data_IF_708455991283
#
_entry.id   IF_708455991283
#
_cell.length_a   1.000
_cell.length_b   1.000
_cell.length_c   1.000
_cell.angle_alpha   90.00
_cell.angle_beta   90.00
_cell.angle_gamma   90.00
#
_symmetry.space_group_name_H-M   'P 1'
#
loop_
_entity.id
_entity.type
_entity.pdbx_description
1 polymer ?
#
# COMPACT_ATOMS: atom_id res chain seq x y z
N UNK A 1 2.41 25.07 -40.17
CA UNK A 1 3.40 24.02 -39.24
C UNK A 1 2.91 23.29 -38.07
N UNK A 2 2.82 22.35 -38.29
CA UNK A 2 2.11 22.01 -36.34
C UNK A 2 3.42 21.20 -35.98
N UNK A 3 3.65 21.58 -34.55
CA UNK A 3 3.78 21.30 -33.84
C UNK A 3 3.67 20.31 -32.89
N UNK A 4 4.05 19.13 -33.76
CA UNK A 4 3.92 17.88 -32.80
C UNK A 4 4.79 17.50 -31.16
N UNK A 5 3.71 17.99 -30.53
CA UNK A 5 4.87 17.95 -28.88
C UNK A 5 4.44 16.32 -28.82
N UNK A 6 5.55 15.74 -29.08
CA UNK A 6 6.09 14.40 -28.72
C UNK A 6 6.25 14.73 -27.30
N UNK A 7 5.36 14.67 -26.08
CA UNK A 7 5.67 14.14 -24.96
C UNK A 7 6.32 12.82 -24.92
N UNK A 8 7.64 13.05 -24.66
CA UNK A 8 8.51 11.79 -24.29
C UNK A 8 7.51 10.97 -22.76
N UNK A 9 6.61 9.81 -22.95
CA UNK A 9 6.39 9.43 -21.95
C UNK A 9 7.79 8.56 -21.24
N UNK A 10 8.01 9.52 -19.94
CA UNK A 10 9.00 9.16 -19.50
C UNK A 10 8.42 7.82 -18.52
N UNK A 11 9.18 6.78 -18.83
CA UNK A 11 8.76 4.97 -18.21
C UNK A 11 9.22 5.18 -16.87
N UNK A 12 7.88 5.04 -15.57
CA UNK A 12 8.80 4.90 -14.53
C UNK A 12 9.74 3.94 -14.37
N UNK A 13 10.71 3.86 -13.34
CA UNK A 13 11.52 2.87 -12.90
C UNK A 13 11.06 1.80 -12.53
N UNK A 14 11.20 0.77 -12.53
CA UNK A 14 11.07 -0.55 -12.80
C UNK A 14 11.90 -1.10 -11.65
N UNK A 15 11.42 -2.01 -10.40
CA UNK A 15 11.88 -2.87 -9.11
C UNK A 15 11.60 -4.34 -9.39
N UNK A 16 12.28 -5.41 -9.82
CA UNK A 16 11.95 -6.40 -9.74
C UNK A 16 10.97 -6.95 -8.15
N UNK A 17 10.05 -7.68 -8.25
CA UNK A 17 9.25 -7.88 -7.06
C UNK A 17 9.88 -9.13 -6.56
N UNK A 18 10.62 -9.28 -5.33
CA UNK A 18 11.78 -10.51 -4.94
C UNK A 18 11.86 -11.51 -6.32
N UNK A 19 11.69 -12.76 -5.75
CA UNK A 19 11.62 -13.76 -7.39
C UNK A 19 11.03 -14.04 -7.90
N UNK A 20 9.77 -13.15 -7.81
CA UNK A 20 8.70 -13.19 -9.34
C UNK A 20 8.79 -12.74 -10.44
N UNK A 21 8.24 -13.11 -11.81
CA UNK A 21 8.91 -12.65 -13.17
C UNK A 21 8.21 -11.12 -13.02
N UNK A 22 7.65 -10.56 -12.01
CA UNK A 22 7.13 -9.35 -12.37
C UNK A 22 8.04 -8.10 -12.00
N UNK A 23 8.02 -6.95 -12.88
CA UNK A 23 8.55 -6.00 -12.73
C UNK A 23 7.84 -4.59 -12.26
N UNK A 24 7.95 -4.26 -11.31
CA UNK A 24 7.08 -3.08 -10.53
C UNK A 24 7.93 -1.74 -10.33
N UNK A 25 6.71 -0.72 -11.03
CA UNK A 25 6.74 0.73 -10.54
C UNK A 25 7.13 0.81 -8.94
N UNK A 26 8.42 1.76 -9.21
CA UNK A 26 8.67 2.31 -7.30
C UNK A 26 7.23 2.12 -6.02
N UNK A 27 6.12 2.91 -7.00
CA UNK A 27 5.04 3.41 -6.53
C UNK A 27 4.23 2.51 -7.11
N UNK A 28 3.03 1.98 -6.59
CA UNK A 28 1.35 1.46 -7.16
C UNK A 28 0.53 2.21 -6.05
N UNK A 29 -0.79 2.05 -7.14
CA UNK A 29 -2.23 2.76 -6.35
C UNK A 29 -2.39 1.86 -5.53
N UNK A 30 -2.41 2.29 -4.57
CA UNK A 30 -3.46 1.92 -3.25
C UNK A 30 -4.94 2.35 -3.30
N UNK A 31 -6.00 1.62 -3.26
CA UNK A 31 -7.51 1.61 -3.66
C UNK A 31 -7.88 1.14 -2.15
N UNK A 32 -7.72 1.35 -0.77
CA UNK A 32 -8.27 1.68 -0.09
C UNK A 32 -8.96 2.92 0.30
N UNK A 33 -8.61 3.90 0.18
CA UNK A 33 -9.42 4.98 0.01
C UNK A 33 -10.77 5.28 -0.62
N UNK A 34 -10.53 4.82 -1.63
CA UNK A 34 -11.82 4.44 -2.83
C UNK A 34 -13.06 3.49 -2.45
N UNK A 35 -13.08 2.59 -1.15
CA UNK A 35 -13.65 1.47 -1.23
C UNK A 35 -15.37 2.20 -0.67
N UNK A 36 -14.99 3.47 -0.16
CA UNK A 36 -16.51 3.97 0.26
C UNK A 36 -16.62 4.33 1.61
N UNK A 37 -17.72 4.78 1.73
CA UNK A 37 -17.78 4.55 2.94
C UNK A 37 -19.06 3.65 3.80
N UNK A 38 -19.47 3.16 4.93
CA UNK A 38 -20.70 2.40 5.70
C UNK A 38 -19.83 1.16 5.70
N UNK A 39 -18.39 1.01 6.19
CA UNK A 39 -17.76 -0.11 6.49
C UNK A 39 -17.05 0.84 7.94
N UNK A 40 -16.05 -0.32 8.56
CA UNK A 40 -15.35 -0.55 10.15
C UNK A 40 -14.53 0.91 9.81
N UNK A 41 -13.65 0.95 8.71
CA UNK A 41 -12.89 1.44 8.70
C UNK A 41 -12.51 2.38 7.10
N UNK A 42 -13.74 2.52 6.63
CA UNK A 42 -14.15 3.12 5.90
C UNK A 42 -13.33 5.19 6.18
N UNK A 43 -13.00 5.70 4.65
CA UNK A 43 -12.73 7.30 4.18
C UNK A 43 -13.56 7.99 4.75
N UNK A 44 -14.87 7.96 4.11
CA UNK A 44 -16.13 8.49 4.62
C UNK A 44 -16.47 8.87 2.78
N UNK A 45 -17.39 9.25 2.44
CA UNK A 45 -18.14 9.52 0.89
C UNK A 45 -16.91 9.44 -0.06
N UNK A 46 -17.29 8.71 -1.39
CA UNK A 46 -16.35 9.00 -2.17
C UNK A 46 -17.45 8.47 -3.25
N UNK A 47 -17.12 9.29 -4.62
CA UNK A 47 -17.05 8.98 -6.17
C UNK A 47 -16.63 7.72 -6.71
N UNK A 48 -17.30 7.14 -7.37
CA UNK A 48 -17.23 5.89 -7.98
C UNK A 48 -16.01 6.52 -9.24
N UNK A 49 -17.29 7.44 -10.24
CA UNK A 49 -16.57 7.49 -11.32
C UNK A 49 -15.15 8.48 -10.23
N UNK A 50 -15.17 9.39 -9.88
CA UNK A 50 -13.44 10.11 -9.31
C UNK A 50 -12.67 8.86 -9.25
N UNK A 51 -13.08 7.83 -8.66
CA UNK A 51 -12.26 6.34 -8.28
C UNK A 51 -11.57 5.59 -9.06
N UNK A 52 -12.69 5.13 -10.14
CA UNK A 52 -12.51 5.25 -11.61
C UNK A 52 -11.42 6.08 -12.71
N UNK A 53 -11.63 6.96 -12.56
CA UNK A 53 -10.81 7.86 -13.31
C UNK A 53 -9.15 8.69 -12.55
N UNK A 54 -9.15 8.09 -10.92
CA UNK A 54 -7.90 8.09 -10.27
C UNK A 54 -7.33 7.09 -10.95
N UNK A 55 -7.54 5.84 -10.51
CA UNK A 55 -6.95 4.48 -11.35
C UNK A 55 -6.47 4.82 -12.64
N UNK A 56 -7.13 5.14 -13.34
CA UNK A 56 -6.91 5.00 -15.07
C UNK A 56 -6.09 6.51 -14.99
N UNK A 57 -5.62 7.61 -14.54
CA UNK A 57 -5.09 8.19 -14.84
C UNK A 57 -3.45 7.82 -14.13
N UNK A 58 -3.56 7.22 -12.86
CA UNK A 58 -2.50 6.64 -12.32
C UNK A 58 -1.54 5.50 -13.38
N UNK A 59 -2.41 4.65 -14.06
CA UNK A 59 -1.75 3.76 -14.94
C UNK A 59 -1.43 4.98 -16.14
N UNK A 60 -2.29 5.71 -16.62
CA UNK A 60 -2.00 6.64 -17.74
C UNK A 60 -0.50 7.64 -17.24
N UNK A 61 -0.22 7.82 -15.76
CA UNK A 61 1.16 8.50 -15.44
C UNK A 61 2.03 7.02 -15.20
N UNK A 62 2.00 6.07 -15.54
CA UNK A 62 3.20 4.91 -16.66
C UNK A 62 2.81 4.24 -14.78
N UNK A 63 2.15 4.19 -14.12
CA UNK A 63 1.97 3.22 -12.95
C UNK A 63 1.63 1.92 -13.50
N UNK A 64 2.27 0.63 -13.00
CA UNK A 64 2.08 -0.86 -13.36
C UNK A 64 1.48 -1.50 -12.48
N UNK A 65 0.85 -1.08 -11.63
CA UNK A 65 0.40 -2.37 -9.94
C UNK A 65 -1.04 -1.07 -9.46
N UNK A 66 -1.78 -2.21 -9.23
CA UNK A 66 -2.61 -1.65 -8.01
C UNK A 66 -2.91 -2.57 -6.93
N UNK A 67 -2.90 -2.15 -6.03
CA UNK A 67 -2.90 -2.80 -4.37
C UNK A 67 -4.30 -2.59 -4.11
N UNK A 68 -5.47 -3.56 -3.89
CA UNK A 68 -6.57 -3.27 -2.73
C UNK A 68 -6.89 -5.00 -2.41
N UNK A 69 -8.19 -4.91 -1.92
CA UNK A 69 -8.31 -6.03 -1.00
C UNK A 69 -9.68 -6.07 -0.85
N UNK A 70 -10.32 -7.36 -0.56
CA UNK A 70 -11.74 -7.99 -0.66
C UNK A 70 -12.34 -7.01 0.51
N UNK A 71 -11.73 -6.77 1.84
CA UNK A 71 -12.29 -6.38 2.73
C UNK A 71 -12.45 -4.81 2.46
N UNK A 72 -11.75 -4.12 1.50
CA UNK A 72 -12.05 -2.39 1.41
C UNK A 72 -13.03 -1.71 0.50
N UNK A 73 -14.28 -1.82 1.43
CA UNK A 73 -16.05 -1.50 1.26
C UNK A 73 -16.87 -2.43 0.45
N UNK A 74 -16.04 -3.41 1.46
CA UNK A 74 -16.55 -5.12 1.70
C UNK A 74 -17.22 -5.47 0.00
N UNK A 75 -15.98 -5.25 -1.02
CA UNK A 75 -15.52 -5.84 -2.58
C UNK A 75 -15.76 -4.50 -2.99
N UNK A 76 -16.48 -3.42 -2.62
CA UNK A 76 -16.79 -2.51 -3.62
C UNK A 76 -15.30 -1.79 -4.56
N UNK A 77 -14.46 -1.98 -3.56
CA UNK A 77 -12.79 -1.25 -4.25
C UNK A 77 -12.04 -2.48 -5.22
N UNK A 78 -12.56 -3.69 -4.87
CA UNK A 78 -12.01 -4.71 -6.15
C UNK A 78 -13.07 -4.46 -7.39
N UNK A 79 -14.14 -4.12 -6.97
CA UNK A 79 -15.32 -4.22 -8.16
C UNK A 79 -15.27 -2.49 -8.99
N UNK A 80 -14.16 -1.77 -7.92
CA UNK A 80 -14.26 -0.28 -9.06
C UNK A 80 -12.73 -0.49 -9.74
N UNK A 81 -11.84 -1.18 -9.79
CA UNK A 81 -10.63 -1.66 -10.14
C UNK A 81 -11.33 -2.84 -11.22
N UNK A 82 -12.16 -3.00 -11.21
CA UNK A 82 -12.85 -4.17 -12.40
C UNK A 82 -12.91 -3.44 -13.07
N UNK A 83 -14.30 -2.01 -13.16
CA UNK A 83 -14.57 -1.04 -13.68
C UNK A 83 -13.28 -0.75 -14.92
N UNK A 84 -12.52 -0.14 -13.69
CA UNK A 84 -11.05 0.29 -14.27
C UNK A 84 -10.67 0.17 -15.43
N UNK A 85 -10.11 -1.40 -15.12
CA UNK A 85 -9.48 -2.70 -16.10
C UNK A 85 -10.50 -2.88 -17.18
N UNK A 86 -11.46 -3.08 -17.16
CA UNK A 86 -12.58 -3.26 -17.92
C UNK A 86 -12.72 -1.99 -19.64
N UNK A 87 -12.15 -0.76 -18.57
CA UNK A 87 -12.12 0.40 -19.98
C UNK A 87 -10.42 0.35 -20.37
N UNK A 88 -9.76 -0.55 -19.96
CA UNK A 88 -8.18 -0.40 -20.63
C UNK A 88 -8.04 -1.55 -21.57
N UNK A 89 -7.28 -1.48 -22.74
CA UNK A 89 -6.93 -2.43 -23.19
C UNK A 89 -5.88 -3.33 -22.65
N UNK A 90 -6.27 -4.77 -23.36
CA UNK A 90 -5.54 -6.27 -21.99
C UNK A 90 -3.98 -5.89 -22.16
N UNK A 91 -3.21 -5.26 -23.13
CA UNK A 91 -1.68 -5.42 -23.24
C UNK A 91 -1.40 -4.06 -22.22
N UNK A 92 -2.23 -3.09 -21.95
CA UNK A 92 -1.96 -1.71 -21.16
C UNK A 92 -2.29 -2.33 -19.49
N UNK A 93 -3.30 -3.15 -19.55
CA UNK A 93 -3.48 -3.22 -17.92
C UNK A 93 -2.54 -3.62 -16.67
N UNK A 94 -2.71 -2.71 -16.17
CA UNK A 94 -1.53 -3.02 -14.47
C UNK A 94 -1.71 -4.48 -14.17
N UNK A 95 -0.81 -4.68 -13.44
CA UNK A 95 -0.80 -6.13 -12.22
C UNK A 95 -1.86 -5.61 -10.88
N UNK A 96 -2.55 -6.41 -10.84
CA UNK A 96 -3.72 -6.24 -10.01
C UNK A 96 -3.24 -7.52 -8.65
N UNK A 97 -3.18 -6.71 -7.39
CA UNK A 97 -2.09 -7.44 -6.13
C UNK A 97 -4.10 -7.41 -5.32
N UNK A 98 -4.22 -8.02 -4.77
CA UNK A 98 -5.18 -8.25 -3.68
C UNK A 98 -5.34 -8.98 -2.24
N UNK A 99 -5.88 -9.06 -1.75
CA UNK A 99 -5.81 -9.85 -0.35
C UNK A 99 -7.13 -10.14 0.43
N UNK A 100 -6.77 -11.97 1.07
CA UNK A 100 -7.96 -12.45 1.54
C UNK A 100 -7.88 -12.59 3.23
N UNK A 101 -9.05 -13.29 3.70
CA UNK A 101 -8.52 -13.51 5.28
C UNK A 101 -9.30 -12.63 5.80
N UNK A 102 -9.59 -11.87 5.41
CA UNK A 102 -11.05 -10.86 6.31
C UNK A 102 -12.39 -10.94 6.16
N UNK A 103 -12.83 -11.71 6.60
CA UNK A 103 -14.55 -11.50 6.67
C UNK A 103 -15.02 -10.82 7.43
N UNK A 104 -16.35 -10.28 6.73
CA UNK A 104 -17.54 -9.20 7.53
C UNK A 104 -18.49 -9.83 7.23
N UNK A 105 -19.20 -8.75 8.37
CA UNK A 105 -20.60 -9.38 8.66
C UNK A 105 -21.61 -8.20 7.77
N UNK A 106 -22.20 -9.21 6.80
CA UNK A 106 -23.62 -8.68 5.79
C UNK A 106 -24.59 -7.42 6.73
N UNK A 107 -24.68 -8.01 8.29
CA UNK A 107 -25.84 -7.77 9.03
C UNK A 107 -25.76 -6.23 9.18
N UNK A 108 -23.97 -6.49 9.81
CA UNK A 108 -23.62 -5.11 10.90
C UNK A 108 -21.91 -4.87 9.94
N UNK A 109 -22.08 -4.26 8.92
CA UNK A 109 -21.14 -3.60 7.77
C UNK A 109 -20.21 -2.70 8.64
N UNK A 110 -20.54 -2.15 9.80
CA UNK A 110 -19.46 -1.33 10.90
C UNK A 110 -19.09 -2.03 11.77
N UNK A 111 -19.21 -3.56 11.84
CA UNK A 111 -18.38 -4.56 12.78
C UNK A 111 -17.21 -4.81 12.48
N UNK A 112 -15.93 -4.98 13.39
CA UNK A 112 -14.61 -5.16 12.94
C UNK A 112 -14.49 -6.85 12.26
N UNK A 113 -14.10 -6.86 10.94
CA UNK A 113 -13.90 -8.17 10.35
C UNK A 113 -12.93 -9.12 11.14
N UNK A 114 -13.37 -10.12 11.11
CA UNK A 114 -12.71 -11.37 11.86
C UNK A 114 -11.45 -11.84 10.82
N UNK A 115 -10.33 -12.64 11.63
CA UNK A 115 -9.44 -12.62 10.93
C UNK A 115 -9.49 -14.08 10.84
N UNK A 116 -9.66 -14.74 9.03
CA UNK A 116 -9.78 -16.17 9.35
C UNK A 116 -9.63 -16.63 8.51
N UNK A 117 -7.96 -17.85 8.75
CA UNK A 117 -7.13 -18.69 7.64
C UNK A 117 -7.70 -19.92 7.26
N UNK A 118 -8.83 -20.42 7.34
CA UNK A 118 -9.50 -21.45 6.95
C UNK A 118 -10.02 -21.93 5.49
N UNK A 119 -9.09 -22.94 5.20
CA UNK A 119 -8.94 -23.30 3.75
C UNK A 119 -10.74 -22.73 2.83
N UNK A 120 -11.20 -23.57 3.15
CA UNK A 120 -12.50 -23.06 2.57
C UNK A 120 -12.75 -21.91 2.35
N UNK A 121 -11.85 -21.02 3.56
CA UNK A 121 -12.75 -19.93 3.69
C UNK A 121 -11.56 -18.83 1.88
N UNK A 122 -10.29 -18.76 2.32
CA UNK A 122 -9.50 -18.48 1.19
C UNK A 122 -9.86 -18.80 -0.46
N UNK A 123 -10.06 -19.74 -0.15
CA UNK A 123 -10.71 -20.96 -1.68
C UNK A 123 -11.89 -19.94 -2.27
N UNK A 124 -13.41 -19.88 -1.33
CA UNK A 124 -14.38 -18.49 -1.72
C UNK A 124 -13.67 -17.47 -1.86
N UNK A 125 -13.20 -16.38 -0.72
CA UNK A 125 -12.58 -15.48 -1.15
C UNK A 125 -11.99 -15.27 -2.52
N UNK A 126 -11.03 -16.30 -2.91
CA UNK A 126 -10.10 -16.19 -4.35
C UNK A 126 -11.08 -16.28 -5.40
N UNK A 127 -12.15 -16.39 -5.13
CA UNK A 127 -13.67 -16.59 -6.33
C UNK A 127 -14.08 -15.12 -6.40
N UNK A 128 -14.25 -14.78 -5.33
CA UNK A 128 -15.10 -13.61 -5.49
C UNK A 128 -14.60 -12.58 -6.14
N UNK A 129 -13.17 -12.58 -5.23
CA UNK A 129 -12.20 -11.43 -5.53
C UNK A 129 -12.11 -12.02 -7.13
N UNK A 130 -11.48 -12.76 -7.97
CA UNK A 130 -11.81 -12.89 -9.41
C UNK A 130 -12.59 -12.33 -9.82
N UNK A 131 -13.58 -12.43 -9.66
CA UNK A 131 -15.15 -12.47 -10.13
C UNK A 131 -15.39 -10.42 -10.08
N UNK A 132 -15.27 -9.90 -8.87
CA UNK A 132 -15.46 -8.62 -9.07
C UNK A 132 -14.09 -7.77 -9.78
N UNK A 133 -12.80 -8.15 -9.80
CA UNK A 133 -11.86 -7.99 -10.33
C UNK A 133 -12.36 -7.88 -12.17
N UNK A 134 -13.16 -8.78 -12.74
CA UNK A 134 -13.13 -9.13 -13.94
C UNK A 134 -11.94 -9.92 -14.45
N UNK A 135 -11.23 -10.82 -13.46
CA UNK A 135 -10.08 -11.26 -13.97
C UNK A 135 -9.80 -12.75 -14.25
N UNK A 136 -8.85 -13.14 -15.39
CA UNK A 136 -9.07 -15.08 -14.66
C UNK A 136 -7.84 -15.27 -13.86
N UNK A 137 -7.01 -14.47 -13.59
CA UNK A 137 -6.10 -14.54 -12.58
C UNK A 137 -5.62 -13.20 -11.84
N UNK A 138 -5.23 -13.63 -10.63
CA UNK A 138 -4.83 -12.40 -9.78
C UNK A 138 -3.41 -12.51 -9.77
N UNK A 139 -2.63 -11.20 -9.68
CA UNK A 139 -0.95 -11.14 -10.20
C UNK A 139 -0.39 -11.34 -8.82
N UNK A 140 -1.02 -11.03 -7.86
CA UNK A 140 -0.63 -11.41 -6.37
C UNK A 140 -1.59 -11.28 -5.45
N UNK A 141 -1.87 -12.45 -4.76
CA UNK A 141 -2.61 -12.43 -4.08
C UNK A 141 -2.19 -13.05 -2.60
N UNK A 142 -2.54 -12.16 -1.42
CA UNK A 142 -1.91 -12.23 0.04
C UNK A 142 -2.74 -12.18 1.38
N UNK A 143 -2.23 -13.51 2.46
CA UNK A 143 -3.34 -13.15 3.20
C UNK A 143 -3.33 -11.63 4.21
N UNK A 144 -4.47 -11.39 4.45
CA UNK A 144 -4.30 -9.59 5.05
C UNK A 144 -3.64 -9.13 6.24
N UNK A 145 -3.77 -10.37 6.83
CA UNK A 145 -3.56 -10.14 8.44
C UNK A 145 -3.38 -11.91 8.76
N UNK A 146 -3.11 -12.19 9.81
CA UNK A 146 -2.65 -13.45 10.76
C UNK A 146 -3.50 -14.02 11.03
N UNK A 147 -4.24 -15.56 10.88
CA UNK A 147 -5.73 -15.78 11.16
C UNK A 147 -5.48 -15.97 13.28
N UNK A 148 -6.92 -15.56 13.61
CA UNK A 148 -7.10 -15.53 14.76
C UNK A 148 -8.43 -17.07 15.23
N UNK A 149 -8.63 -17.56 13.84
CA UNK A 149 -9.79 -18.55 14.27
C UNK A 149 -9.30 -19.50 14.71
N UNK A 150 -7.96 -19.91 14.77
CA UNK A 150 -7.13 -20.98 15.14
C UNK A 150 -6.83 -21.79 14.09
N UNK A 151 -6.62 -21.43 13.14
CA UNK A 151 -6.08 -21.69 11.68
C UNK A 151 -4.60 -21.71 11.77
N UNK A 152 -3.89 -22.69 11.88
CA UNK A 152 -2.05 -22.11 11.85
C UNK A 152 -1.70 -22.01 10.38
N UNK A 153 -0.54 -20.98 10.68
CA UNK A 153 0.10 -20.26 9.58
C UNK A 153 0.24 -21.56 8.56
N UNK A 154 0.73 -22.59 8.56
CA UNK A 154 1.02 -23.22 7.46
C UNK A 154 -0.13 -24.20 6.84
N UNK A 155 -1.23 -23.97 7.65
CA UNK A 155 -2.47 -24.37 6.75
C UNK A 155 -3.06 -23.16 5.92
N UNK A 156 -2.92 -22.07 5.83
CA UNK A 156 -3.35 -20.97 5.18
C UNK A 156 -2.32 -20.79 4.29
N UNK A 157 -0.97 -21.10 4.68
CA UNK A 157 0.43 -20.53 3.72
C UNK A 157 -0.25 -22.09 2.75
N UNK A 158 -0.15 -23.13 3.32
CA UNK A 158 0.09 -24.34 1.83
C UNK A 158 -1.29 -23.71 0.88
N UNK A 159 -2.50 -23.59 1.29
CA UNK A 159 -3.48 -22.94 0.63
C UNK A 159 -3.42 -22.14 -0.68
N UNK A 160 -2.48 -21.01 0.45
CA UNK A 160 -2.15 -19.84 -1.09
C UNK A 160 -1.32 -20.36 -2.10
N UNK A 161 0.04 -21.50 -1.17
CA UNK A 161 0.61 -21.94 -2.85
C UNK A 161 0.02 -22.78 -3.56
N UNK A 162 -1.09 -23.31 -3.00
CA UNK A 162 -2.27 -24.51 -4.35
C UNK A 162 -2.81 -23.68 -5.21
N UNK A 163 -3.19 -22.45 -4.43
CA UNK A 163 -3.69 -21.49 -5.55
C UNK A 163 -2.97 -20.94 -6.25
N UNK A 164 -1.50 -20.64 -6.25
CA UNK A 164 -0.52 -20.43 -7.32
C UNK A 164 -0.46 -21.80 -8.10
N UNK A 165 -0.16 -23.13 -7.56
CA UNK A 165 0.04 -23.94 -8.85
C UNK A 165 -1.12 -24.50 -9.11
N UNK A 166 -2.75 -24.30 -8.73
CA UNK A 166 -3.59 -23.98 -9.70
C UNK A 166 -3.49 -22.97 -10.80
N UNK A 167 -2.77 -22.12 -10.73
CA UNK A 167 -3.02 -21.01 -12.05
C UNK A 167 -3.73 -19.98 -11.45
N UNK A 168 -4.42 -19.92 -10.14
CA UNK A 168 -5.54 -18.73 -10.01
C UNK A 168 -4.85 -17.43 -9.78
N UNK A 169 -3.40 -17.67 -8.86
CA UNK A 169 -2.83 -16.57 -8.72
C UNK A 169 -1.38 -16.61 -9.41
N UNK A 170 -0.77 -15.39 -9.15
CA UNK A 170 0.47 -15.81 -10.21
C UNK A 170 1.93 -15.78 -9.21
N UNK A 171 1.41 -14.72 -8.09
CA UNK A 171 2.15 -14.57 -7.06
C UNK A 171 1.38 -15.10 -5.35
N UNK A 172 1.95 -15.24 -4.20
CA UNK A 172 1.53 -15.06 -2.88
C UNK A 172 1.89 -14.33 -2.37
N UNK A 173 1.85 -13.46 -0.91
CA UNK A 173 2.21 -12.90 0.02
C UNK A 173 1.62 -12.76 1.07
N UNK A 174 2.10 -12.34 2.11
CA UNK A 174 1.46 -12.01 3.68
C UNK A 174 2.05 -10.69 3.78
N UNK A 175 0.99 -10.64 4.71
CA UNK A 175 0.64 -9.09 5.31
C UNK A 175 0.33 -8.82 6.35
N UNK A 176 1.29 -7.46 7.23
CA UNK A 176 1.34 -7.96 8.78
C UNK A 176 1.82 -8.91 9.36
N UNK A 177 2.44 -9.93 8.93
CA UNK A 177 3.08 -10.92 9.57
C UNK A 177 4.23 -10.46 10.31
N UNK A 178 5.06 -11.50 11.06
CA UNK A 178 6.16 -11.10 11.96
C UNK A 178 7.23 -12.49 11.46
N UNK A 179 8.04 -11.93 11.63
CA UNK A 179 9.58 -13.08 11.20
C UNK A 179 9.51 -14.57 11.42
N UNK A 180 8.91 -14.74 12.87
CA UNK A 180 8.54 -16.29 13.11
C UNK A 180 7.56 -16.78 12.10
N UNK A 181 6.15 -16.05 11.90
CA UNK A 181 5.78 -16.87 10.87
C UNK A 181 5.96 -16.76 9.41
N UNK A 182 6.91 -15.15 9.01
CA UNK A 182 7.32 -15.53 7.33
C UNK A 182 8.50 -16.88 7.85
N UNK A 183 8.96 -17.29 8.56
CA UNK A 183 10.38 -18.53 8.87
C UNK A 183 9.18 -19.58 8.99
N UNK A 184 8.10 -19.68 9.34
CA UNK A 184 6.69 -20.75 9.39
C UNK A 184 6.79 -21.30 7.55
N UNK A 185 6.06 -20.10 6.97
CA UNK A 185 5.92 -19.68 5.47
C UNK A 185 6.99 -20.49 4.93
N UNK A 186 8.37 -19.54 5.34
CA UNK A 186 9.19 -19.89 3.92
C UNK A 186 9.17 -21.67 3.91
N UNK A 187 9.41 -22.37 5.09
CA UNK A 187 9.68 -23.89 5.13
C UNK A 187 8.79 -24.77 4.10
N UNK A 188 7.40 -24.44 3.76
CA UNK A 188 6.63 -24.89 3.42
C UNK A 188 6.51 -24.71 1.60
N UNK A 189 7.16 -22.99 1.82
CA UNK A 189 7.24 -22.50 0.16
C UNK A 189 7.62 -21.15 0.57
N UNK A 190 8.55 -20.51 -0.79
CA UNK A 190 8.97 -19.19 -0.85
C UNK A 190 7.83 -18.08 -0.57
N UNK A 191 7.59 -17.12 0.38
CA UNK A 191 7.01 -15.89 0.60
C UNK A 191 7.34 -14.97 -0.69
N UNK A 192 6.44 -14.80 -1.45
CA UNK A 192 7.30 -14.17 -3.08
C UNK A 192 7.03 -12.32 -3.00
N UNK A 193 6.25 -12.52 -1.43
CA UNK A 193 5.83 -10.86 -1.01
C UNK A 193 5.57 -10.68 0.61
N UNK A 194 6.00 -9.50 0.94
CA UNK A 194 5.27 -8.88 2.64
C UNK A 194 5.36 -7.85 2.27
N UNK A 195 3.59 -7.12 2.80
CA UNK A 195 3.10 -6.09 2.40
C UNK A 195 3.37 -5.59 3.96
N UNK A 196 4.19 -5.06 4.83
CA UNK A 196 3.83 -4.29 5.91
C UNK A 196 4.06 -3.06 6.33
N UNK A 197 3.34 -2.17 7.14
CA UNK A 197 3.07 -0.56 6.88
C UNK A 197 4.58 -0.15 7.01
N UNK A 198 4.84 0.71 6.54
CA UNK A 198 5.90 1.73 6.72
C UNK A 198 6.32 3.08 5.94
N UNK A 199 6.06 4.34 6.79
CA UNK A 199 5.99 5.78 6.90
C UNK A 199 7.48 5.85 8.12
N UNK A 200 7.65 7.73 7.57
CA UNK A 200 8.61 8.28 8.26
C UNK A 200 7.58 8.16 10.08
N UNK A 201 6.21 7.70 10.36
CA UNK A 201 6.00 7.55 11.73
C UNK A 201 5.87 6.32 12.30
N UNK A 202 6.27 5.29 11.49
CA UNK A 202 6.09 3.85 11.98
C UNK A 202 6.85 3.46 10.81
N UNK A 203 8.15 2.86 11.93
CA UNK A 203 9.78 2.50 11.15
C UNK A 203 9.96 0.86 11.77
N UNK A 204 8.75 0.67 12.66
CA UNK A 204 8.68 -0.51 13.27
C UNK A 204 9.81 -1.98 12.33
N UNK A 205 9.22 -2.04 11.15
CA UNK A 205 8.94 -2.65 9.95
C UNK A 205 10.95 -2.94 9.54
N UNK A 206 11.58 -1.85 10.31
CA UNK A 206 12.98 -1.52 9.26
C UNK A 206 13.67 -2.26 10.27
N UNK A 207 13.38 -2.60 11.91
CA UNK A 207 13.93 -3.29 12.54
C UNK A 207 14.59 -4.94 12.28
N UNK A 208 13.22 -5.85 12.03
CA UNK A 208 13.72 -7.32 11.59
C UNK A 208 13.06 -7.26 10.36
N UNK A 209 11.72 -6.72 9.68
CA UNK A 209 11.17 -7.25 8.68
C UNK A 209 11.98 -7.12 7.24
N UNK A 210 12.08 -5.81 7.18
CA UNK A 210 13.29 -5.29 6.49
C UNK A 210 14.05 -6.19 5.94
N UNK A 211 15.21 -6.40 6.94
CA UNK A 211 16.40 -7.09 6.59
C UNK A 211 16.26 -9.02 6.08
N UNK A 212 15.20 -9.11 7.11
CA UNK A 212 14.57 -10.46 6.73
C UNK A 212 14.42 -11.02 5.38
N UNK A 213 13.25 -10.06 4.65
CA UNK A 213 12.77 -10.17 3.71
C UNK A 213 14.32 -9.83 2.66
N UNK A 214 14.90 -8.63 2.59
CA UNK A 214 16.34 -8.72 1.61
C UNK A 214 16.84 -10.06 1.83
N UNK A 215 17.26 -10.46 2.75
CA UNK A 215 17.84 -11.95 2.93
C UNK A 215 17.38 -12.93 2.08
N UNK A 216 15.95 -13.35 2.46
CA UNK A 216 15.19 -14.05 1.32
C UNK A 216 14.72 -13.91 -0.38
N UNK A 217 15.06 -12.64 -0.40
CA UNK A 217 14.77 -11.84 -1.73
C UNK A 217 13.29 -11.82 -1.86
N UNK A 218 12.66 -11.81 -0.66
CA UNK A 218 11.21 -11.55 -0.68
C UNK A 218 10.94 -10.13 -1.22
N UNK A 219 9.76 -9.87 -1.74
CA UNK A 219 9.31 -8.49 -2.37
C UNK A 219 8.72 -7.64 -1.23
N UNK A 220 9.28 -6.44 -1.11
CA UNK A 220 8.39 -5.76 -0.06
C UNK A 220 7.78 -4.46 -0.78
N UNK A 221 6.67 -4.81 -0.29
CA UNK A 221 5.09 -3.38 -0.83
C UNK A 221 5.10 -3.07 0.17
N UNK A 222 5.36 -1.63 0.51
CA UNK A 222 4.96 -0.81 2.12
C UNK A 222 3.52 -0.51 1.96
N UNK A 223 3.10 -0.19 2.73
CA UNK A 223 1.52 0.82 2.95
C UNK A 223 1.87 1.60 4.02
N UNK A 224 0.37 2.57 3.38
CA UNK A 224 0.98 3.79 4.40
C UNK A 224 2.25 4.64 4.55
N UNK A 225 2.69 4.48 3.36
CA UNK A 225 3.82 5.88 3.23
C UNK A 225 3.66 7.76 3.22
N UNK A 226 3.11 7.72 3.76
CA UNK A 226 2.12 9.19 3.66
C UNK A 226 1.44 9.12 5.62
N UNK A 227 1.08 7.90 5.82
CA UNK A 227 0.33 7.69 7.22
C UNK A 227 -1.12 8.45 7.42
N UNK A 228 -1.97 7.60 5.98
CA UNK A 228 -3.09 8.08 6.04
C UNK A 228 -2.99 9.83 5.68
N UNK A 229 -2.23 10.42 5.18
CA UNK A 229 -2.33 12.08 4.87
C UNK A 229 -1.78 13.06 5.78
N UNK A 230 -0.82 12.31 6.96
CA UNK A 230 -0.31 13.34 7.67
C UNK A 230 1.36 13.87 7.56
N UNK A 231 1.93 12.90 6.58
CA UNK A 231 3.02 13.27 5.59
C UNK A 231 2.78 14.10 4.61
N UNK A 232 1.66 14.44 4.23
CA UNK A 232 1.54 15.04 2.36
C UNK A 232 1.64 16.32 2.75
N UNK A 233 2.35 17.20 3.44
CA UNK A 233 2.30 18.90 4.05
C UNK A 233 1.19 19.80 3.84
N UNK A 234 -0.42 18.95 3.23
CA UNK A 234 -1.94 19.51 3.40
C UNK A 234 -2.43 19.22 4.46
N UNK A 235 -1.96 18.39 5.51
CA UNK A 235 -3.20 18.08 6.63
C UNK A 235 -3.03 18.90 7.45
N UNK A 236 -4.00 19.32 8.22
CA UNK A 236 -3.86 20.72 9.36
C UNK A 236 -4.58 20.23 10.38
N UNK A 237 -4.30 20.93 11.79
CA UNK A 237 -5.22 20.72 12.81
C UNK A 237 -6.76 20.99 12.45
N UNK A 238 -7.10 22.34 11.76
CA UNK A 238 -8.41 22.68 11.50
C UNK A 238 -9.09 21.51 11.03
N UNK A 239 -7.94 20.47 9.51
CA UNK A 239 -8.85 19.19 8.74
C UNK A 239 -9.02 18.27 9.88
N UNK A 240 -7.81 17.98 10.44
CA UNK A 240 -8.39 16.81 12.01
C UNK A 240 -9.62 17.09 12.53
N UNK A 241 -9.82 18.21 13.13
CA UNK A 241 -10.84 18.64 13.74
C UNK A 241 -12.47 18.61 13.22
N UNK A 242 -12.03 18.72 11.92
CA UNK A 242 -13.45 18.52 10.86
C UNK A 242 -13.39 17.41 10.10
N UNK A 243 -13.12 16.30 10.25
CA UNK A 243 -13.49 14.50 9.72
C UNK A 243 -14.25 14.49 10.10
N UNK A 244 -15.04 14.01 9.46
CA UNK A 244 -16.45 13.47 9.43
C UNK A 244 -16.15 11.97 10.33
N UNK A 245 -17.66 12.01 11.30
CA UNK A 245 -17.69 11.02 12.20
C UNK A 245 -17.02 9.03 11.47
N UNK A 246 -17.91 9.23 10.01
CA UNK A 246 -17.24 7.81 9.34
C UNK A 246 -15.80 7.46 8.76
N UNK A 247 -15.02 8.60 8.94
CA UNK A 247 -13.86 8.68 8.81
C UNK A 247 -12.78 7.97 9.93
N UNK A 248 -12.14 6.62 9.47
CA UNK A 248 -11.67 5.94 10.53
C UNK A 248 -10.64 7.03 11.64
N UNK A 249 -9.74 8.03 10.47
CA UNK A 249 -8.49 9.02 10.94
C UNK A 249 -9.55 10.02 12.22
N UNK A 250 -11.07 10.07 12.17
CA UNK A 250 -11.59 10.79 13.48
C UNK A 250 -11.32 10.39 14.68
N UNK A 251 -11.03 8.86 14.91
CA UNK A 251 -11.18 8.18 16.08
C UNK A 251 -9.79 7.66 16.40
N UNK A 252 -8.57 7.75 15.49
CA UNK A 252 -7.52 7.32 15.64
C UNK A 252 -6.49 8.09 16.28
N UNK A 253 -5.62 8.27 16.96
CA UNK A 253 -4.53 8.60 18.58
C UNK A 253 -3.54 9.15 17.32
N UNK A 254 -3.28 8.90 16.49
CA UNK A 254 -2.39 9.87 15.13
C UNK A 254 -2.71 11.02 15.01
N UNK A 255 -3.95 11.05 14.74
CA UNK A 255 -4.81 12.44 14.79
C UNK A 255 -5.34 13.25 15.51
N UNK A 256 -4.84 13.29 17.08
CA UNK A 256 -5.13 14.16 17.78
C UNK A 256 -4.49 14.18 18.58
N UNK A 257 -4.65 15.50 19.86
CA UNK A 257 -3.56 15.93 20.32
C UNK A 257 -2.32 16.25 20.17
N UNK A 258 -1.21 16.11 20.88
CA UNK A 258 0.28 15.36 20.97
C UNK A 258 0.31 15.22 19.79
N UNK A 259 0.11 13.84 19.48
CA UNK A 259 0.58 12.97 18.27
C UNK A 259 0.32 13.87 17.31
N UNK A 260 -1.02 14.41 16.87
CA UNK A 260 -1.48 15.04 15.86
C UNK A 260 -0.12 15.98 15.83
N UNK A 261 -0.02 17.18 16.76
CA UNK A 261 1.11 18.17 16.49
C UNK A 261 2.81 17.21 16.13
N UNK A 262 2.80 16.32 16.62
CA UNK A 262 4.00 16.42 16.11
C UNK A 262 4.54 15.85 15.27
N UNK A 263 3.46 14.62 14.60
CA UNK A 263 3.21 14.37 12.91
C UNK A 263 3.05 15.66 12.43
N UNK A 264 2.51 16.58 12.26
CA UNK A 264 2.41 17.70 11.10
C UNK A 264 4.13 18.42 11.67
N UNK A 265 4.50 18.56 12.65
CA UNK A 265 5.94 18.86 12.62
C UNK A 265 6.72 18.56 11.83
N UNK A 266 6.70 16.58 12.08
CA UNK A 266 7.66 15.85 11.18
C UNK A 266 6.94 16.03 9.65
N UNK A 267 5.93 16.25 9.41
CA UNK A 267 5.55 16.83 7.82
C UNK A 267 5.68 17.98 7.53
N UNK A 268 6.46 18.86 8.19
CA UNK A 268 7.07 20.59 8.29
C UNK A 268 8.52 20.08 7.78
N UNK A 269 9.39 18.79 8.65
CA UNK A 269 10.51 18.85 8.29
C UNK A 269 11.14 18.34 6.85
N UNK A 270 9.93 17.85 6.26
CA UNK A 270 10.02 17.46 5.04
C UNK A 270 10.12 18.07 4.02
N UNK A 271 9.54 19.54 4.11
CA UNK A 271 9.31 20.66 3.45
C UNK A 271 10.71 21.04 2.68
N UNK A 272 11.96 21.53 3.64
CA UNK A 272 13.07 21.54 2.68
C UNK A 272 13.68 20.68 1.62
N UNK A 273 13.36 19.87 2.27
CA UNK A 273 14.02 18.70 1.11
C UNK A 273 13.05 18.92 -0.04
N UNK A 274 11.70 18.73 -0.04
CA UNK A 274 10.74 18.53 -1.03
C UNK A 274 11.11 20.33 -1.86
N UNK A 275 11.19 21.09 -1.30
CA UNK A 275 12.02 22.33 -2.20
C UNK A 275 12.97 22.38 -2.78
N UNK A 276 14.38 21.60 -2.37
CA UNK A 276 15.52 21.10 -2.84
C UNK A 276 15.20 20.29 -4.34
N UNK A 277 14.34 19.57 -4.16
CA UNK A 277 14.19 18.66 -5.15
C UNK A 277 13.28 18.81 -6.45
N UNK A 278 12.69 20.46 -5.96
CA UNK A 278 11.40 20.87 -6.92
C UNK A 278 10.26 20.15 -7.15
N UNK A 279 9.60 19.51 -5.57
CA UNK A 279 8.56 18.39 -5.90
C UNK A 279 7.48 18.60 -4.56
N UNK A 280 6.72 17.69 -4.48
CA UNK A 280 5.94 18.34 -3.38
C UNK A 280 6.57 17.39 -1.73
N UNK A 281 6.11 17.37 -0.56
CA UNK A 281 5.81 17.42 1.00
C UNK A 281 5.78 15.33 0.59
N UNK A 282 4.49 15.30 0.13
CA UNK A 282 3.89 14.34 0.00
C UNK A 282 5.02 13.20 -0.81
N UNK A 283 5.94 13.66 -2.07
CA UNK A 283 6.62 12.77 -2.96
C UNK A 283 7.67 13.02 -1.97
N UNK A 284 8.18 13.39 -1.48
CA UNK A 284 9.72 13.46 -0.63
C UNK A 284 9.52 12.36 1.00
N UNK A 285 8.31 12.46 1.11
CA UNK A 285 7.52 11.21 2.06
C UNK A 285 7.52 9.97 1.38
N UNK A 286 6.98 9.52 0.69
CA UNK A 286 7.07 8.50 -0.28
C UNK A 286 8.39 7.80 -0.87
N UNK A 287 9.15 8.99 -1.55
CA UNK A 287 10.72 8.55 -1.57
C UNK A 287 11.84 8.13 -0.60
N UNK A 288 11.23 9.02 0.59
CA UNK A 288 11.64 8.90 1.95
C UNK A 288 11.55 6.77 2.13
N UNK A 289 10.72 6.79 2.00
CA UNK A 289 10.15 4.88 2.14
C UNK A 289 11.37 4.00 0.70
N UNK A 290 11.02 4.94 0.00
CA UNK A 290 12.11 3.80 -0.83
C UNK A 290 13.32 4.01 -1.24
N UNK A 291 13.52 5.04 -0.22
CA UNK A 291 15.08 4.81 0.01
C UNK A 291 15.53 3.70 0.95
N UNK A 292 14.74 3.10 1.90
CA UNK A 292 15.20 2.00 2.60
C UNK A 292 15.57 1.12 1.87
N UNK A 293 16.66 0.15 2.08
CA UNK A 293 17.25 -1.08 1.93
C UNK A 293 15.82 -2.28 2.13
N UNK A 294 15.53 -2.78 0.94
CA UNK A 294 14.89 -3.82 1.60
C UNK A 294 13.60 -3.59 1.12
N UNK A 295 12.77 -2.37 0.73
CA UNK A 295 11.85 -1.89 -0.11
C UNK A 295 11.75 -1.91 -1.33
N UNK A 296 10.84 -2.42 -1.80
CA UNK A 296 10.59 -2.76 -3.49
C UNK A 296 9.51 -1.56 -3.81
N UNK A 297 8.47 -1.16 -3.45
CA UNK A 297 7.73 -0.30 -4.03
C UNK A 297 6.91 -0.03 -2.53
N UNK A 298 6.36 1.01 -3.25
CA UNK A 298 5.23 1.92 -1.77
C UNK A 298 3.96 1.79 -2.51
N UNK A 299 2.85 1.80 -1.92
CA UNK A 299 1.45 1.57 -1.44
C UNK A 299 1.09 2.83 -1.66
N UNK A 300 0.35 3.50 -2.61
CA UNK A 300 0.03 5.45 -2.73
C UNK A 300 -1.74 5.12 -2.83
N UNK A 301 -2.16 5.66 -2.03
CA UNK A 301 -3.99 6.10 -2.18
C UNK A 301 -4.01 7.59 -2.85
N UNK A 302 -4.66 7.25 -3.43
CA UNK A 302 -5.45 8.57 -4.17
C UNK A 302 -7.06 8.58 -4.00
N UNK A 303 -7.44 9.67 -4.22
CA UNK A 303 -9.17 9.62 -4.32
C UNK A 303 -9.73 10.37 -5.10
N UNK A 304 -8.39 11.14 -5.96
CA UNK A 304 -9.12 11.77 -7.52
C UNK A 304 -7.32 11.77 -8.00
N UNK A 305 -7.16 11.97 -9.52
CA UNK A 305 -6.27 12.05 -10.51
C UNK A 305 -4.74 13.20 -9.51
N UNK A 306 -5.58 14.47 -9.23
CA UNK A 306 -4.30 15.41 -8.82
C UNK A 306 -4.05 15.04 -7.15
N UNK A 307 -4.26 14.01 -6.83
CA UNK A 307 -3.52 13.25 -5.54
C UNK A 307 -2.63 12.18 -6.05
N UNK A 308 -2.56 12.17 -7.46
CA UNK A 308 -1.82 11.04 -7.82
C UNK A 308 -0.49 11.69 -8.50
N UNK A 309 -1.05 12.70 -9.25
CA UNK A 309 -0.06 13.95 -9.43
C UNK A 309 0.50 14.56 -8.03
N UNK A 310 0.04 14.41 -6.91
CA UNK A 310 0.77 15.02 -6.05
C UNK A 310 2.36 13.97 -5.01
N UNK A 311 2.15 12.77 -6.01
CA UNK A 311 3.13 11.83 -5.21
C UNK A 311 3.93 10.85 -6.33
N UNK A 312 3.68 10.94 -7.04
CA UNK A 312 4.08 9.92 -8.49
C UNK A 312 5.35 10.39 -8.88
N UNK A 313 5.53 11.41 -8.70
CA UNK A 313 7.26 11.98 -8.70
C UNK A 313 8.24 10.91 -7.88
N UNK A 314 7.81 10.85 -7.04
CA UNK A 314 8.07 9.91 -5.73
C UNK A 314 9.38 8.32 -6.58
N UNK A 315 8.41 7.90 -7.64
CA UNK A 315 8.81 7.22 -8.23
C UNK A 315 10.20 7.25 -8.80
N UNK A 316 10.41 8.19 -9.49
CA UNK A 316 11.93 8.61 -9.62
C UNK A 316 13.23 9.82 -9.31
N UNK A 317 12.00 10.33 -7.85
CA UNK A 317 13.25 10.74 -6.75
C UNK A 317 13.90 9.97 -5.71
N UNK A 318 15.36 10.44 -5.85
CA UNK A 318 15.81 10.08 -4.76
C UNK A 318 17.05 11.05 -4.17
N UNK A 319 16.45 10.44 -2.81
CA UNK A 319 17.25 11.88 -1.39
C UNK A 319 18.66 11.21 -1.56
N UNK A 320 18.83 11.99 -1.21
CA UNK A 320 20.66 12.27 -0.93
C UNK A 320 21.19 11.50 0.49
N UNK A 321 22.15 11.25 1.17
CA UNK A 321 22.07 11.45 2.15
C UNK A 321 22.00 12.18 3.39
N UNK A 322 22.38 13.49 2.75
CA UNK A 322 22.34 14.89 3.54
C UNK A 322 20.51 14.96 3.70
N UNK A 323 19.81 14.87 2.72
CA UNK A 323 18.32 14.57 2.54
C UNK A 323 17.53 13.69 3.77
N UNK A 324 18.39 12.58 3.87
CA UNK A 324 18.11 11.17 5.00
C UNK A 324 18.17 11.62 6.12
N UNK A 325 19.77 12.34 6.45
CA UNK A 325 20.26 13.12 7.78
C UNK A 325 19.09 13.80 8.30
N UNK A 326 18.78 14.99 6.93
CA UNK A 326 17.93 15.85 7.57
C UNK A 326 16.62 15.48 8.53
N UNK A 327 15.76 14.56 7.54
CA UNK A 327 14.74 13.29 8.13
C UNK A 327 15.22 13.10 9.29
N UNK A 328 15.96 12.00 9.70
CA UNK A 328 16.30 11.83 11.06
C UNK A 328 16.59 12.44 12.10
N UNK A 329 17.39 13.64 11.93
CA UNK A 329 17.42 14.72 12.75
C UNK A 329 16.31 14.94 13.43
N UNK A 330 15.07 15.51 12.65
CA UNK A 330 13.80 15.69 12.79
C UNK A 330 13.00 14.73 13.53
N UNK A 331 13.01 13.50 13.17
CA UNK A 331 12.53 12.47 13.88
C UNK A 331 12.81 12.21 14.80
N UNK A 332 14.32 12.41 15.29
CA UNK A 332 15.18 12.04 16.74
C UNK A 332 15.00 13.36 17.70
N UNK A 333 14.94 14.76 16.88
CA UNK A 333 14.86 15.72 17.65
C UNK A 333 12.91 16.13 18.52
N UNK A 334 12.20 15.38 17.09
CA UNK A 334 10.66 15.60 17.49
C UNK A 334 10.04 14.48 18.85
N UNK A 335 10.42 12.96 18.70
CA UNK A 335 10.34 12.20 19.20
C UNK A 335 9.67 11.44 18.20
N UNK A 336 9.34 11.56 17.03
CA UNK A 336 8.29 11.30 16.34
C UNK A 336 8.40 9.88 16.01
N UNK A 337 7.07 9.14 16.32
CA UNK A 337 6.55 7.67 15.57
C UNK A 337 7.44 6.45 16.34
N UNK A 338 7.77 5.30 15.89
CA UNK A 338 8.47 4.02 16.19
C UNK A 338 9.62 3.55 15.28
N UNK A 339 10.80 3.02 15.89
CA UNK A 339 11.45 2.46 15.44
C UNK A 339 12.73 3.21 14.73
N UNK A 340 13.65 2.93 14.01
CA UNK A 340 15.17 3.21 13.59
C UNK A 340 14.82 4.74 12.79
N UNK A 341 15.35 5.62 12.69
CA UNK A 341 15.35 7.15 11.91
C UNK A 341 16.36 7.06 11.01
N UNK A 342 17.23 5.78 10.44
CA UNK A 342 18.25 5.72 9.64
C UNK A 342 18.15 4.04 9.67
N UNK A 343 18.43 3.69 8.21
CA UNK A 343 18.98 2.46 7.95
C UNK A 343 19.59 1.78 8.70
N UNK A 344 19.92 0.82 9.18
CA UNK A 344 21.03 -0.31 9.62
C UNK A 344 22.42 -0.17 8.71
N UNK A 345 23.13 0.38 8.85
CA UNK A 345 24.27 0.38 8.49
C UNK A 345 24.59 -1.32 7.60
N UNK A 346 24.32 -1.58 6.48
CA UNK A 346 24.74 -3.05 6.01
C UNK A 346 26.28 -3.30 6.52
#
# INVERSE_FOLDING_TARGET
MSIDIVTASTSLPLRRLGRTDMDITRVGFGAWAIGGPDWAVGWGAQDDRDSVIAIRHAVERGINWIDTAAIYGLGHSEELVGRALAEMPEGDRPYVFTKCGLVWDEQNRKAPPRQVGAPDNIRRDVEASLSRLGVERIDLYQMHWPAEDGTPIEEYWQTLLDLKAEGKVRAVGLSNHNVAQLVAAERLGHVDTLQPPFSAIRRDAAQELLPWCHAHETGVIVYSPMQAGLLTGRFTAERAATLPSDDWRSRNAQFQGEALERNLRLADAFRPVAERHGTTVAAAAVAWTLAWPGVTGAIVGARNPQQVDGWVDAATLHLTHEDMADIARAIDALEAGSGPATPNKA
#
